data_IF_927757777696
#
_entry.id   IF_927757777696
#
_cell.length_a   1.000
_cell.length_b   1.000
_cell.length_c   1.000
_cell.angle_alpha   90.00
_cell.angle_beta   90.00
_cell.angle_gamma   90.00
#
_symmetry.space_group_name_H-M   'P 1'
#
loop_
_entity.id
_entity.type
_entity.pdbx_description
1 polymer ?
#
# COMPACT_ATOMS: atom_id res chain seq x y z
N UNK A 1 11.68 7.30 11.13
CA UNK A 1 11.51 6.13 10.12
C UNK A 1 10.32 5.51 9.61
N UNK A 2 9.44 5.58 10.15
CA UNK A 2 7.93 5.75 10.11
C UNK A 2 7.72 6.61 8.97
N UNK A 3 8.20 8.19 9.71
CA UNK A 3 7.52 9.14 8.73
C UNK A 3 7.40 8.49 7.33
N UNK A 4 8.32 8.38 7.03
CA UNK A 4 8.90 8.18 5.71
C UNK A 4 7.92 7.29 4.63
N UNK A 5 7.46 6.63 5.37
CA UNK A 5 6.53 5.28 5.17
C UNK A 5 5.10 5.61 4.65
N UNK A 6 4.40 6.36 5.62
CA UNK A 6 3.37 7.01 5.73
C UNK A 6 3.38 8.17 4.62
N UNK A 7 4.52 8.70 4.43
CA UNK A 7 4.24 10.17 3.31
C UNK A 7 4.35 9.31 1.71
N UNK A 8 5.05 7.98 1.84
CA UNK A 8 4.61 7.60 0.49
C UNK A 8 3.67 6.99 0.43
N UNK A 9 2.65 6.09 1.25
CA UNK A 9 1.38 6.19 0.97
C UNK A 9 0.17 7.62 0.59
N UNK A 10 0.48 8.27 1.80
CA UNK A 10 -0.02 9.90 1.01
C UNK A 10 0.17 9.78 -0.20
N UNK A 11 1.38 9.64 -0.73
CA UNK A 11 1.18 10.30 -2.01
C UNK A 11 1.10 9.48 -3.29
N UNK A 12 1.43 7.98 -2.70
CA UNK A 12 0.07 7.56 -3.74
C UNK A 12 -1.18 7.07 -3.78
N UNK A 13 -2.16 7.60 -2.27
CA UNK A 13 -3.45 7.63 -2.55
C UNK A 13 -3.61 9.45 -3.27
N UNK A 14 -2.79 9.89 -3.25
CA UNK A 14 -3.18 11.49 -3.53
C UNK A 14 -2.86 11.23 -5.24
N UNK A 15 -2.54 9.78 -6.11
CA UNK A 15 -2.14 9.92 -7.29
C UNK A 15 -3.68 9.02 -7.97
N UNK A 16 -3.76 8.50 -6.73
CA UNK A 16 -5.46 7.39 -7.23
C UNK A 16 -6.00 8.33 -6.97
N UNK A 17 -6.65 9.38 -5.99
CA UNK A 17 -7.37 10.35 -5.72
C UNK A 17 -8.14 11.31 -6.81
N UNK A 18 -6.75 11.40 -7.92
CA UNK A 18 -6.68 12.54 -8.95
C UNK A 18 -6.92 11.69 -10.26
N UNK A 19 -6.98 10.26 -10.21
CA UNK A 19 -7.92 9.30 -11.37
C UNK A 19 -9.64 9.34 -10.79
N UNK A 20 -9.94 9.59 -10.16
CA UNK A 20 -11.79 9.90 -9.75
C UNK A 20 -11.66 7.56 -9.80
N UNK A 21 -11.14 7.12 -9.11
CA UNK A 21 -11.27 5.83 -9.03
C UNK A 21 -12.80 5.93 -8.33
N UNK A 22 -13.21 4.83 -9.52
CA UNK A 22 -14.96 4.10 -9.20
C UNK A 22 -14.84 3.67 -8.00
N UNK A 23 -15.87 3.34 -7.77
CA UNK A 23 -16.63 2.14 -6.37
C UNK A 23 -15.96 1.31 -7.06
N UNK A 24 -15.67 0.05 -6.50
CA UNK A 24 -15.54 -1.07 -7.10
C UNK A 24 -14.10 -1.43 -8.03
N UNK A 25 -13.47 -0.16 -8.42
CA UNK A 25 -12.30 -0.60 -9.05
C UNK A 25 -11.35 -0.98 -8.78
N UNK A 26 -10.04 -1.22 -8.88
CA UNK A 26 -9.36 -2.04 -8.72
C UNK A 26 -8.49 -0.76 -7.92
N UNK A 27 -8.51 0.66 -8.23
CA UNK A 27 -7.31 1.33 -7.70
C UNK A 27 -8.51 2.30 -6.24
N UNK A 28 -10.09 1.72 -6.28
CA UNK A 28 -10.53 1.90 -5.05
C UNK A 28 -10.17 1.03 -4.05
N UNK A 29 -10.36 -0.65 -4.88
CA UNK A 29 -9.50 -1.80 -3.53
C UNK A 29 -8.37 -1.20 -3.02
N UNK A 30 -7.26 -0.74 -4.13
CA UNK A 30 -5.88 -0.68 -3.67
C UNK A 30 -6.11 0.99 -2.51
N UNK A 31 -6.60 1.53 -2.83
CA UNK A 31 -7.09 2.88 -1.68
C UNK A 31 -7.15 1.99 -0.58
N UNK A 32 -7.99 1.45 -0.20
CA UNK A 32 -8.56 0.48 1.34
C UNK A 32 -7.14 0.18 1.64
N UNK A 33 -6.61 -1.10 0.90
CA UNK A 33 -5.50 -1.60 1.08
C UNK A 33 -4.12 -0.75 2.00
N UNK A 34 -3.80 0.78 1.11
CA UNK A 34 -3.12 1.89 1.76
C UNK A 34 -3.72 2.23 2.75
N UNK A 35 -4.73 2.65 2.95
CA UNK A 35 -5.50 3.35 3.97
C UNK A 35 -4.93 1.96 5.71
N UNK A 36 -5.43 0.69 5.44
CA UNK A 36 -5.08 -0.16 6.47
C UNK A 36 -3.80 0.10 6.69
N UNK A 37 -2.72 -0.27 5.94
CA UNK A 37 -1.25 -0.29 5.97
C UNK A 37 -1.10 1.27 6.57
N UNK A 38 -1.34 2.36 6.11
CA UNK A 38 -0.86 3.27 6.95
C UNK A 38 -1.52 3.18 8.19
N UNK A 39 -3.09 2.34 8.26
CA UNK A 39 -2.98 2.69 10.22
C UNK A 39 -2.19 1.51 11.42
N UNK A 40 -1.41 0.64 9.90
CA UNK A 40 -0.42 -0.44 10.67
C UNK A 40 0.93 0.42 10.93
N UNK A 41 1.12 0.91 10.28
CA UNK A 41 2.68 1.73 10.04
C UNK A 41 3.60 2.04 11.35
N UNK A 42 2.32 3.02 11.95
CA UNK A 42 2.86 3.33 13.54
C UNK A 42 3.16 2.46 14.56
N UNK A 43 2.08 1.34 14.27
CA UNK A 43 1.99 -0.01 15.36
C UNK A 43 3.23 -0.66 15.25
N UNK A 44 3.86 -1.56 14.09
CA UNK A 44 5.31 -1.70 13.63
C UNK A 44 4.50 -3.35 13.94
N UNK A 45 5.66 -4.14 13.82
CA UNK A 45 5.62 -5.89 14.11
C UNK A 45 4.94 -6.15 13.15
N UNK A 46 4.30 -7.49 14.48
CA UNK A 46 3.44 -8.36 13.57
C UNK A 46 2.18 -7.87 12.71
N UNK A 47 1.83 -6.35 13.08
CA UNK A 47 0.46 -5.63 12.44
C UNK A 47 0.88 -4.91 11.02
N UNK A 48 1.58 -4.86 11.03
CA UNK A 48 2.46 -4.06 10.12
C UNK A 48 2.54 -5.10 8.56
N UNK A 49 3.26 -6.06 9.23
CA UNK A 49 3.28 -7.18 8.37
C UNK A 49 2.11 -7.38 7.71
N UNK A 50 1.09 -8.12 8.53
CA UNK A 50 0.26 -8.20 7.90
C UNK A 50 -0.56 -7.51 7.04
N UNK A 51 -0.24 -6.33 7.48
CA UNK A 51 -1.06 -5.28 6.29
C UNK A 51 -0.45 -5.10 5.33
N UNK A 52 0.84 -5.16 5.06
CA UNK A 52 2.08 -5.53 3.90
C UNK A 52 1.55 -6.69 3.22
N UNK A 53 1.78 -7.50 4.16
CA UNK A 53 1.47 -9.01 2.98
C UNK A 53 -0.15 -9.00 2.30
N UNK A 54 -0.98 -8.15 3.26
CA UNK A 54 -2.52 -7.90 2.28
C UNK A 54 -2.31 -7.03 1.24
N UNK A 55 -1.83 -6.29 1.27
CA UNK A 55 -1.48 -5.11 0.29
C UNK A 55 -0.91 -5.98 -0.51
N UNK A 56 0.12 -6.24 -0.93
CA UNK A 56 1.35 -6.92 -1.71
C UNK A 56 0.67 -8.49 -2.26
N UNK A 57 -0.17 -9.18 -1.16
CA UNK A 57 -1.15 -9.93 -2.48
C UNK A 57 -2.13 -9.58 -3.22
N UNK A 58 -2.76 -8.54 -2.69
CA UNK A 58 -3.88 -7.43 -3.63
C UNK A 58 -3.20 -7.58 -4.61
N UNK A 59 -2.30 -6.75 -4.77
CA UNK A 59 -1.36 -6.24 -6.18
C UNK A 59 -0.99 -7.25 -7.03
N UNK A 60 -0.38 -8.60 -6.63
CA UNK A 60 -0.16 -9.20 -6.76
C UNK A 60 -1.13 -10.09 -7.95
N UNK A 61 -2.23 -10.17 -6.94
CA UNK A 61 -3.77 -11.08 -7.73
C UNK A 61 -4.18 -10.30 -8.19
N UNK A 62 -4.42 -9.35 -8.15
CA UNK A 62 -5.81 -8.11 -8.49
C UNK A 62 -5.39 -6.63 -9.23
N UNK A 63 -3.80 -6.16 -9.57
CA UNK A 63 -3.40 -5.58 -10.98
C UNK A 63 -2.48 -5.96 -11.56
N UNK A 64 -2.52 -5.31 -13.15
CA UNK A 64 -1.19 -5.39 -14.03
C UNK A 64 0.01 -4.67 -13.22
N UNK A 65 0.57 -6.06 -13.46
CA UNK A 65 2.19 -6.00 -13.13
C UNK A 65 3.28 -5.15 -14.00
N UNK A 66 2.80 -4.55 -15.14
CA UNK A 66 3.64 -3.63 -15.63
C UNK A 66 3.00 -1.96 -15.47
N UNK A 67 1.90 -1.78 -14.99
CA UNK A 67 1.77 -0.91 -14.51
C UNK A 67 2.45 -0.01 -13.11
N UNK A 68 2.73 1.50 -13.48
CA UNK A 68 3.28 2.35 -12.34
C UNK A 68 2.69 2.47 -10.99
N UNK A 69 1.17 2.05 -11.16
CA UNK A 69 0.90 1.86 -9.76
C UNK A 69 0.90 0.59 -9.29
N UNK A 70 1.00 -0.43 -9.59
CA UNK A 70 1.33 -1.73 -9.58
C UNK A 70 2.98 -1.66 -8.53
N UNK A 71 3.57 -1.31 -9.57
CA UNK A 71 5.32 -0.79 -9.03
C UNK A 71 5.44 -0.18 -7.35
N UNK A 72 4.91 1.07 -7.28
CA UNK A 72 4.73 1.71 -6.33
C UNK A 72 4.35 1.05 -5.39
N UNK A 73 3.06 0.69 -5.19
CA UNK A 73 2.04 -0.26 -4.47
C UNK A 73 3.32 -1.15 -3.93
N UNK A 74 3.49 -2.26 -4.82
CA UNK A 74 4.39 -3.25 -4.03
C UNK A 74 5.68 -2.93 -3.61
N UNK A 75 6.64 -1.86 -4.46
CA UNK A 75 7.45 -0.74 -2.98
C UNK A 75 7.22 -0.63 -2.11
N UNK A 76 6.16 -0.16 -1.43
CA UNK A 76 5.73 0.25 -0.30
C UNK A 76 5.52 -1.21 0.47
N UNK A 77 4.79 -2.13 0.37
CA UNK A 77 4.38 -3.07 0.37
C UNK A 77 6.04 -4.29 1.10
N UNK A 78 6.94 -4.25 -0.11
CA UNK A 78 8.22 -4.51 0.60
C UNK A 78 9.16 -4.03 1.36
N UNK A 79 9.01 -2.60 1.57
CA UNK A 79 9.63 -2.13 2.71
C UNK A 79 8.72 -1.87 3.98
N UNK A 80 7.28 -1.85 3.72
CA UNK A 80 6.85 -2.67 5.51
C UNK A 80 7.28 -3.73 5.71
N UNK A 81 7.25 -4.81 4.91
CA UNK A 81 7.96 -5.94 5.24
C UNK A 81 9.12 -5.89 6.15
N UNK A 82 10.25 -5.28 5.15
CA UNK A 82 11.27 -4.98 5.45
C UNK A 82 11.45 -4.28 7.10
N UNK A 83 10.65 -3.33 7.50
CA UNK A 83 10.09 -2.77 8.65
C UNK A 83 10.01 -3.33 9.64
N UNK A 84 8.88 -4.54 9.38
CA UNK A 84 8.24 -4.93 10.64
C UNK A 84 9.20 -6.04 11.14
N UNK A 85 10.39 -6.57 9.98
CA UNK A 85 10.81 -7.34 11.13
C UNK A 85 12.39 -7.00 11.39
N UNK A 86 12.32 -5.59 11.66
CA UNK A 86 13.55 -5.12 12.45
C UNK A 86 13.39 -4.85 13.65
#
# INVERSE_FOLDING_TARGET
MTTTLIQEVDALQQKIAASAAAHGSVEWYLKNHLDEFAAAAPAGGSYLENAARALMRFCTESMDWDTPLYREAIAIAERGLRLAKG
#
